data_IF_399741751372
#
_entry.id   IF_399741751372
#
_cell.length_a   1.000
_cell.length_b   1.000
_cell.length_c   1.000
_cell.angle_alpha   90.00
_cell.angle_beta   90.00
_cell.angle_gamma   90.00
#
_symmetry.space_group_name_H-M   'P 1'
#
loop_
_entity.id
_entity.type
_entity.pdbx_description
1 polymer ?
#
# COMPACT_ATOMS: atom_id res chain seq x y z
N UNK A 1 21.54 -8.29 -20.15
CA UNK A 1 20.98 -6.73 -21.01
C UNK A 1 20.93 -7.21 -22.20
N UNK A 2 20.32 -6.94 -22.64
CA UNK A 2 19.66 -6.41 -24.68
C UNK A 2 20.36 -5.06 -24.64
N UNK A 3 21.32 -5.03 -25.81
CA UNK A 3 21.92 -4.50 -26.27
C UNK A 3 20.83 -3.42 -26.96
N UNK A 4 21.65 -1.88 -26.42
CA UNK A 4 20.51 -0.77 -26.96
C UNK A 4 21.66 0.10 -28.13
N UNK A 5 20.19 -0.80 -29.71
CA UNK A 5 20.96 -0.08 -30.65
C UNK A 5 20.33 0.78 -30.99
N UNK A 6 20.64 1.96 -30.09
CA UNK A 6 20.39 3.25 -30.62
C UNK A 6 21.51 3.85 -30.04
N UNK A 7 21.53 5.53 -30.05
CA UNK A 7 22.92 6.48 -29.93
C UNK A 7 22.87 6.78 -28.69
N UNK A 8 24.26 6.03 -28.20
CA UNK A 8 24.33 6.04 -26.47
C UNK A 8 24.69 7.37 -25.68
N UNK A 9 24.80 8.36 -27.30
CA UNK A 9 24.55 9.50 -26.46
C UNK A 9 23.30 10.08 -25.59
N UNK A 10 21.75 9.55 -26.83
CA UNK A 10 20.93 9.60 -26.24
C UNK A 10 20.21 9.05 -25.35
N UNK A 11 20.78 8.03 -24.90
CA UNK A 11 20.40 7.14 -23.62
C UNK A 11 21.58 7.85 -22.20
N UNK A 12 22.58 8.37 -22.43
CA UNK A 12 22.71 9.10 -21.37
C UNK A 12 22.38 10.07 -20.90
N UNK A 13 21.89 10.99 -22.35
CA UNK A 13 20.94 12.52 -22.01
C UNK A 13 19.71 12.15 -21.13
N UNK A 14 19.20 11.22 -21.75
CA UNK A 14 17.86 10.43 -20.79
C UNK A 14 17.74 9.97 -19.06
N UNK A 15 18.89 9.45 -18.99
CA UNK A 15 19.27 8.90 -17.85
C UNK A 15 19.99 10.37 -16.67
N UNK A 16 21.12 11.40 -17.17
CA UNK A 16 20.69 12.42 -16.86
C UNK A 16 19.47 13.35 -16.85
N UNK A 17 18.70 13.29 -17.38
CA UNK A 17 16.92 13.92 -17.28
C UNK A 17 15.85 13.46 -15.77
N UNK A 18 16.60 12.22 -15.54
CA UNK A 18 16.01 11.64 -14.44
C UNK A 18 16.03 11.67 -13.28
N UNK A 19 17.71 12.01 -13.28
CA UNK A 19 18.41 12.12 -11.94
C UNK A 19 17.32 13.61 -11.03
N UNK A 20 16.68 14.85 -11.87
CA UNK A 20 16.21 15.20 -11.18
C UNK A 20 14.84 14.63 -10.02
N UNK A 21 14.47 14.25 -10.80
CA UNK A 21 13.39 12.82 -10.22
C UNK A 21 13.80 12.33 -9.00
N UNK A 22 14.92 12.03 -9.28
CA UNK A 22 15.23 11.12 -8.12
C UNK A 22 15.47 11.66 -6.34
N UNK A 23 16.50 12.83 -7.14
CA UNK A 23 16.34 14.01 -5.96
C UNK A 23 15.52 14.66 -5.57
N UNK A 24 14.26 14.83 -6.41
CA UNK A 24 13.46 15.11 -5.73
C UNK A 24 12.46 14.42 -4.86
N UNK A 25 12.10 13.22 -5.39
CA UNK A 25 11.00 12.29 -4.59
C UNK A 25 11.69 11.34 -3.73
N UNK A 26 11.17 11.83 -2.76
CA UNK A 26 11.58 10.65 -1.43
C UNK A 26 10.65 10.05 -0.58
N UNK A 27 10.53 8.43 -0.73
CA UNK A 27 9.30 7.78 -0.04
C UNK A 27 10.46 6.71 0.41
N UNK A 28 9.33 6.23 1.72
CA UNK A 28 9.97 4.56 2.43
C UNK A 28 10.22 3.43 1.13
N UNK A 29 9.11 3.05 0.27
CA UNK A 29 8.66 2.74 -0.51
C UNK A 29 9.64 2.92 -1.80
N UNK A 30 10.30 3.82 -1.80
CA UNK A 30 11.00 4.41 -3.44
C UNK A 30 12.62 3.84 -3.01
N UNK A 31 12.73 3.11 -4.26
CA UNK A 31 14.71 2.62 -4.03
C UNK A 31 15.52 3.66 -3.78
N UNK A 32 16.57 4.32 -2.81
CA UNK A 32 17.31 5.03 -2.64
C UNK A 32 18.52 5.53 -3.45
N UNK A 33 18.26 6.54 -4.30
CA UNK A 33 19.20 6.99 -5.21
C UNK A 33 20.47 7.89 -3.71
N UNK A 34 21.54 7.56 -4.17
CA UNK A 34 22.85 7.77 -3.30
C UNK A 34 23.50 9.42 -4.47
N UNK A 35 23.90 8.54 -5.15
CA UNK A 35 24.94 9.94 -6.50
C UNK A 35 24.22 9.35 -7.71
N UNK A 36 24.53 10.70 -8.67
CA UNK A 36 25.01 10.50 -10.15
C UNK A 36 26.10 11.07 -10.49
N UNK A 37 27.14 10.33 -11.31
CA UNK A 37 28.13 10.88 -11.93
C UNK A 37 28.77 10.38 -13.19
N UNK A 38 29.71 11.64 -14.16
CA UNK A 38 30.00 11.29 -15.37
C UNK A 38 30.85 10.22 -15.14
N UNK A 39 30.89 8.92 -16.04
CA UNK A 39 32.17 8.23 -15.93
C UNK A 39 32.60 8.41 -17.17
N UNK A 40 34.19 7.44 -17.55
CA UNK A 40 34.76 7.83 -18.89
C UNK A 40 33.72 7.98 -20.37
N UNK A 41 33.09 6.66 -20.39
CA UNK A 41 32.38 6.32 -21.50
C UNK A 41 30.74 6.94 -21.31
N UNK A 42 30.59 7.30 -20.43
CA UNK A 42 28.77 7.22 -19.93
C UNK A 42 28.79 8.09 -18.82
N UNK A 43 27.37 7.45 -18.19
CA UNK A 43 26.81 8.30 -17.09
C UNK A 43 26.46 7.08 -16.13
N UNK A 44 26.61 7.33 -14.60
CA UNK A 44 25.84 6.40 -13.95
C UNK A 44 25.13 7.00 -12.66
N UNK A 45 24.05 6.66 -12.70
CA UNK A 45 23.69 6.67 -11.31
C UNK A 45 23.15 5.32 -9.91
N UNK A 46 23.56 5.98 -9.12
CA UNK A 46 23.91 4.87 -7.93
C UNK A 46 22.47 4.91 -6.97
N UNK A 47 22.51 3.51 -6.58
CA UNK A 47 21.22 3.64 -5.76
C UNK A 47 21.92 2.63 -4.53
N UNK A 48 21.09 2.40 -3.62
CA UNK A 48 20.96 1.57 -2.41
C UNK A 48 20.78 0.46 -3.03
N UNK A 49 21.04 -0.58 -2.71
CA UNK A 49 20.46 -1.87 -2.79
C UNK A 49 19.75 -2.20 -2.07
N UNK A 50 18.33 -2.83 -2.94
CA UNK A 50 17.88 -3.45 -2.54
C UNK A 50 17.37 -4.50 -2.74
N UNK A 51 17.06 -5.73 -2.02
CA UNK A 51 16.51 -7.13 -1.83
C UNK A 51 15.41 -6.92 -2.48
N UNK A 52 15.07 -8.29 -3.32
CA UNK A 52 14.14 -8.53 -3.60
C UNK A 52 13.71 -8.71 -5.29
N UNK A 53 12.40 -9.53 -5.34
CA UNK A 53 12.00 -10.17 -6.89
C UNK A 53 11.27 -9.17 -7.14
N UNK A 54 11.30 -9.45 -8.52
CA UNK A 54 10.47 -8.37 -9.95
C UNK A 54 8.97 -9.03 -9.69
N UNK A 55 8.10 -8.27 -9.84
CA UNK A 55 6.81 -8.22 -10.48
C UNK A 55 6.69 -8.79 -11.58
N UNK A 56 7.44 -8.26 -12.13
CA UNK A 56 7.36 -7.89 -13.88
C UNK A 56 7.54 -9.47 -14.27
N UNK A 57 6.61 -9.43 -15.65
CA UNK A 57 6.42 -11.18 -16.74
C UNK A 57 8.15 -11.10 -17.05
N UNK A 58 9.16 -10.77 -17.26
CA UNK A 58 10.22 -10.69 -17.88
C UNK A 58 10.88 -11.58 -17.56
N UNK A 59 10.75 -11.69 -15.74
CA UNK A 59 11.27 -13.14 -14.59
C UNK A 59 10.42 -13.57 -14.31
N UNK A 60 10.18 -14.76 -15.32
CA UNK A 60 8.41 -15.89 -14.27
C UNK A 60 8.90 -16.40 -14.00
N UNK A 61 10.19 -17.24 -12.78
CA UNK A 61 10.23 -17.46 -11.99
C UNK A 61 9.92 -16.81 -10.75
N UNK A 62 10.57 -15.43 -10.83
CA UNK A 62 10.15 -14.28 -9.89
C UNK A 62 8.69 -13.91 -9.86
N UNK A 63 7.55 -13.78 -10.68
CA UNK A 63 6.38 -13.39 -11.54
C UNK A 63 5.97 -14.65 -10.62
N UNK A 64 6.10 -15.76 -11.09
CA UNK A 64 5.36 -17.01 -10.04
C UNK A 64 5.60 -16.74 -9.04
N UNK A 65 6.71 -16.81 -7.90
CA UNK A 65 6.68 -16.81 -6.64
C UNK A 65 6.10 -15.77 -6.32
N UNK A 66 6.05 -14.21 -6.63
CA UNK A 66 5.15 -13.43 -6.83
C UNK A 66 3.71 -13.04 -6.58
N UNK A 67 3.07 -14.11 -7.67
CA UNK A 67 1.69 -14.43 -7.82
C UNK A 67 1.24 -15.09 -6.72
N UNK A 68 1.76 -16.26 -6.18
CA UNK A 68 1.84 -17.45 -5.39
C UNK A 68 1.97 -16.61 -3.87
N UNK A 69 1.97 -15.17 -3.83
CA UNK A 69 1.84 -14.85 -2.48
C UNK A 69 0.72 -14.86 -2.27
N UNK A 70 0.44 -15.21 -0.36
CA UNK A 70 -1.36 -14.66 0.06
C UNK A 70 -1.60 -13.33 -0.11
N UNK A 71 -3.31 -13.27 -0.48
CA UNK A 71 -3.77 -12.30 -0.40
C UNK A 71 -3.64 -11.13 0.51
N UNK A 72 -3.55 -11.58 1.44
CA UNK A 72 -3.35 -10.31 2.26
C UNK A 72 -1.84 -9.67 1.99
N UNK A 73 -0.91 -10.51 1.95
CA UNK A 73 0.24 -9.67 1.14
C UNK A 73 -0.11 -9.25 0.09
N UNK A 74 -0.13 -9.03 -1.06
CA UNK A 74 -0.47 -9.04 -2.27
C UNK A 74 -1.48 -7.57 -1.53
N UNK A 75 -2.43 -7.70 -0.66
CA UNK A 75 -3.33 -6.59 -0.43
C UNK A 75 -2.11 -5.31 0.36
N UNK A 76 -1.21 -5.61 1.23
CA UNK A 76 0.11 -4.80 1.66
C UNK A 76 1.19 -4.34 0.37
N UNK A 77 1.30 -4.87 -0.45
CA UNK A 77 1.65 -4.73 -1.29
C UNK A 77 1.42 -3.07 -2.26
N UNK A 78 0.60 -3.71 -2.04
CA UNK A 78 -1.25 -2.90 -3.09
C UNK A 78 -0.76 -1.46 -1.90
N UNK A 79 -1.14 -1.43 -1.27
CA UNK A 79 -1.17 -0.05 0.08
C UNK A 79 0.13 0.40 -0.34
N UNK A 80 1.60 -0.34 -0.02
CA UNK A 80 2.47 0.44 -0.34
C UNK A 80 2.55 1.05 -1.57
N UNK A 81 1.68 0.66 -2.62
CA UNK A 81 2.11 1.30 -4.20
C UNK A 81 1.13 2.60 -4.32
N UNK A 82 -0.22 2.87 -3.14
CA UNK A 82 -1.03 3.39 -3.02
C UNK A 82 -0.44 4.93 -2.41
N UNK A 83 0.13 4.55 -1.27
CA UNK A 83 0.96 5.39 -0.82
C UNK A 83 1.76 5.89 -1.48
N UNK A 84 2.69 6.03 -1.99
CA UNK A 84 3.82 6.21 -3.04
C UNK A 84 2.97 6.98 -4.15
N UNK A 85 2.00 6.28 -4.81
CA UNK A 85 1.27 7.19 -6.19
C UNK A 85 0.36 8.59 -5.25
N UNK A 86 -0.45 8.27 -4.02
CA UNK A 86 -0.84 9.75 -3.24
C UNK A 86 0.61 10.41 -2.97
N UNK A 87 1.50 10.49 -2.65
CA UNK A 87 2.87 11.15 -2.65
C UNK A 87 3.39 11.74 -3.60
N UNK A 88 3.20 11.12 -4.97
CA UNK A 88 3.76 11.75 -6.01
C UNK A 88 2.21 12.85 -6.84
N UNK A 89 1.41 12.45 -6.70
CA UNK A 89 0.29 13.35 -7.05
C UNK A 89 0.81 14.69 -5.92
N UNK A 90 0.42 14.68 -4.96
CA UNK A 90 0.99 15.71 -4.37
C UNK A 90 2.26 16.14 -4.28
N UNK A 91 3.34 15.65 -5.02
CA UNK A 91 4.81 16.37 -5.14
C UNK A 91 4.29 16.86 -6.98
N UNK A 92 3.19 16.37 -7.26
CA UNK A 92 2.65 17.13 -8.77
C UNK A 92 3.76 16.06 -10.15
N UNK A 93 3.79 14.92 -9.62
CA UNK A 93 4.41 14.02 -10.44
C UNK A 93 2.75 12.98 -11.29
N UNK A 94 2.76 12.59 -12.83
CA UNK A 94 2.71 11.73 -13.19
C UNK A 94 3.58 10.46 -13.36
N UNK A 95 3.20 9.55 -13.55
CA UNK A 95 4.03 8.02 -13.52
C UNK A 95 4.09 7.58 -14.61
N UNK A 96 4.50 8.37 -15.61
CA UNK A 96 5.31 7.32 -17.10
C UNK A 96 5.95 6.42 -16.84
N UNK A 97 5.46 5.30 -17.65
CA UNK A 97 6.65 4.03 -17.89
C UNK A 97 5.82 3.56 -16.60
N UNK A 98 5.51 3.26 -15.81
CA UNK A 98 5.24 3.09 -14.41
C UNK A 98 4.39 1.30 -14.67
N UNK A 99 4.77 0.47 -14.24
CA UNK A 99 4.33 -0.87 -14.67
C UNK A 99 4.66 -2.22 -13.55
N UNK A 100 4.17 -3.11 -13.74
CA UNK A 100 4.46 -4.13 -12.86
C UNK A 100 6.31 -4.54 -12.69
N UNK A 101 7.03 -4.26 -13.59
CA UNK A 101 8.68 -4.17 -13.75
C UNK A 101 9.10 -3.31 -13.30
N UNK A 102 8.38 -2.28 -12.16
CA UNK A 102 8.85 -1.60 -11.57
C UNK A 102 8.90 -1.48 -9.98
N UNK A 103 8.07 -2.46 -9.89
CA UNK A 103 7.49 -3.27 -8.46
C UNK A 103 8.58 -4.69 -7.87
N UNK A 104 9.30 -4.37 -6.82
CA UNK A 104 10.04 -5.68 -6.08
C UNK A 104 9.59 -5.82 -4.81
N UNK A 105 9.61 -7.20 -4.78
CA UNK A 105 9.32 -7.57 -3.46
C UNK A 105 10.65 -8.36 -2.73
N UNK A 106 10.82 -7.82 -1.21
CA UNK A 106 11.59 -8.69 -0.30
C UNK A 106 10.66 -9.58 0.17
N UNK A 107 11.05 -10.74 -0.19
CA UNK A 107 10.32 -12.09 0.77
C UNK A 107 10.86 -12.16 2.14
N UNK A 108 12.05 -12.23 2.42
CA UNK A 108 12.87 -12.39 3.75
C UNK A 108 12.26 -11.25 4.79
N UNK A 109 12.02 -9.81 4.10
CA UNK A 109 12.05 -9.04 5.39
C UNK A 109 10.49 -8.26 4.93
N UNK A 110 9.65 -8.76 4.18
CA UNK A 110 7.83 -8.33 4.02
C UNK A 110 7.93 -6.72 3.14
N UNK A 111 9.42 -6.66 2.52
CA UNK A 111 9.34 -4.81 1.81
C UNK A 111 9.27 -5.10 0.55
N UNK A 112 8.14 -3.85 0.10
CA UNK A 112 8.00 -3.50 -1.08
C UNK A 112 9.09 -2.55 -1.41
N UNK A 113 9.36 -2.67 -2.74
CA UNK A 113 10.38 -1.92 -3.75
C UNK A 113 9.95 -1.17 -4.65
N UNK A 114 9.85 0.28 -5.05
CA UNK A 114 9.30 0.74 -6.44
C UNK A 114 10.97 1.65 -6.87
N UNK A 115 11.10 1.13 -7.92
CA UNK A 115 12.07 1.24 -8.50
C UNK A 115 11.78 2.12 -10.32
N UNK A 116 12.39 2.01 -11.01
CA UNK A 116 12.08 2.69 -12.54
C UNK A 116 11.11 3.89 -12.85
N UNK A 117 11.74 4.78 -12.38
CA UNK A 117 10.56 6.13 -11.97
C UNK A 117 11.69 7.25 -13.37
N UNK A 118 12.23 6.60 -13.97
CA UNK A 118 13.12 7.37 -15.20
C UNK A 118 12.19 8.92 -15.88
N UNK A 119 11.03 7.59 -16.23
CA UNK A 119 10.30 9.04 -16.97
C UNK A 119 8.93 9.85 -16.63
N UNK A 120 9.21 9.74 -14.99
CA UNK A 120 8.05 10.16 -14.39
C UNK A 120 8.10 11.81 -14.97
N UNK A 121 6.89 12.74 -14.89
CA UNK A 121 6.71 14.06 -15.24
C UNK A 121 6.04 15.15 -14.16
N UNK A 122 6.82 15.89 -13.91
CA UNK A 122 5.87 16.98 -13.70
C UNK A 122 4.43 16.98 -14.12
N UNK A 123 3.11 17.07 -13.75
CA UNK A 123 2.04 17.19 -13.99
C UNK A 123 1.40 18.77 -13.91
N UNK A 124 0.05 19.28 -14.52
CA UNK A 124 -0.03 18.64 -16.06
C UNK A 124 1.11 18.57 -17.13
N UNK A 125 1.53 17.48 -17.67
CA UNK A 125 1.91 17.32 -18.62
C UNK A 125 1.10 16.81 -19.85
N UNK A 126 1.84 17.54 -21.48
CA UNK A 126 1.14 17.12 -22.23
C UNK A 126 1.60 15.58 -23.05
N UNK A 127 0.81 14.79 -23.75
CA UNK A 127 2.19 13.22 -24.64
C UNK A 127 2.38 14.15 -25.92
N UNK A 128 3.79 13.75 -25.77
CA UNK A 128 4.73 14.79 -26.66
C UNK A 128 5.07 13.76 -27.61
N UNK A 129 4.79 12.64 -27.80
CA UNK A 129 5.08 11.26 -28.45
C UNK A 129 4.13 10.53 -29.22
N UNK A 130 2.77 10.75 -29.08
CA UNK A 130 1.73 10.19 -29.37
C UNK A 130 1.58 8.91 -28.90
N UNK A 131 2.74 7.48 -29.01
CA UNK A 131 2.50 6.19 -28.15
C UNK A 131 3.94 6.78 -26.84
N UNK A 132 3.36 7.18 -25.78
CA UNK A 132 4.21 7.04 -24.61
C UNK A 132 4.81 5.81 -24.02
N UNK A 133 6.52 6.37 -23.76
CA UNK A 133 7.06 4.49 -23.11
C UNK A 133 5.86 4.10 -21.89
N UNK A 134 5.64 2.61 -21.78
CA UNK A 134 4.82 2.13 -21.18
C UNK A 134 4.97 0.69 -21.83
N UNK A 135 4.38 -0.32 -20.54
CA UNK A 135 3.43 -1.68 -20.87
C UNK A 135 2.28 -1.27 -21.06
N UNK A 136 1.44 -1.57 -22.48
CA UNK A 136 0.19 -1.39 -22.97
C UNK A 136 -0.65 -1.91 -21.92
N UNK A 137 -0.40 -2.70 -20.81
CA UNK A 137 -1.38 -3.32 -19.81
C UNK A 137 -1.49 -2.40 -19.09
N UNK A 138 -0.70 -1.28 -18.49
CA UNK A 138 -0.79 0.00 -17.19
C UNK A 138 -0.77 1.35 -18.49
N UNK A 139 -0.90 1.17 -19.72
CA UNK A 139 -1.07 2.45 -20.17
C UNK A 139 -2.44 3.00 -20.03
N UNK A 140 -3.07 4.29 -20.19
CA UNK A 140 -3.99 5.02 -20.01
C UNK A 140 -4.13 5.04 -21.68
N UNK A 141 -5.35 5.70 -22.36
CA UNK A 141 -5.87 5.81 -23.72
C UNK A 141 -4.95 7.05 -24.25
N UNK A 142 -5.60 8.03 -23.10
CA UNK A 142 -4.20 9.38 -23.26
C UNK A 142 -3.08 9.23 -23.36
N UNK A 143 -2.19 8.06 -23.33
CA UNK A 143 -0.83 8.33 -23.15
C UNK A 143 -0.45 7.05 -24.79
N UNK A 144 -1.64 7.02 -25.92
CA UNK A 144 -1.45 6.59 -27.06
C UNK A 144 -2.50 8.05 -27.96
N UNK A 145 -2.61 9.05 -27.40
CA UNK A 145 -2.62 9.89 -27.78
C UNK A 145 -2.17 11.13 -27.71
N UNK A 146 -1.58 12.15 -29.17
CA UNK A 146 -0.25 12.68 -28.94
C UNK A 146 -1.87 13.95 -29.05
N UNK A 147 -0.91 14.89 -27.49
CA UNK A 147 -1.44 16.43 -27.27
C UNK A 147 -2.41 15.96 -26.35
N UNK A 148 -2.72 14.88 -26.00
CA UNK A 148 -3.35 14.39 -24.89
C UNK A 148 -2.94 14.82 -23.13
N UNK A 149 -3.26 15.36 -22.60
CA UNK A 149 -3.38 15.40 -20.77
C UNK A 149 -3.13 14.74 -20.08
N UNK A 150 -1.87 14.36 -20.09
CA UNK A 150 -1.28 13.46 -18.83
C UNK A 150 -1.11 14.31 -17.19
N UNK A 151 -2.08 13.73 -16.38
CA UNK A 151 -2.07 14.25 -15.41
C UNK A 151 -2.52 13.14 -13.84
N UNK A 152 -2.91 13.59 -13.11
CA UNK A 152 -3.34 12.83 -11.62
C UNK A 152 -4.14 11.59 -11.97
N UNK A 153 -5.60 12.01 -13.11
CA UNK A 153 -5.92 11.16 -13.44
C UNK A 153 -5.67 9.87 -14.44
N UNK A 154 -4.41 10.28 -15.22
CA UNK A 154 -3.88 9.37 -16.04
C UNK A 154 -3.10 8.14 -14.85
N UNK A 155 -2.77 8.48 -13.74
CA UNK A 155 -2.44 7.85 -12.26
C UNK A 155 -2.71 6.93 -12.04
N UNK A 156 -4.42 7.59 -11.98
CA UNK A 156 -5.34 6.13 -11.61
C UNK A 156 -5.53 5.55 -12.52
N UNK A 157 -5.48 5.49 -13.39
CA UNK A 157 -6.17 4.17 -14.82
C UNK A 157 -4.33 3.53 -14.21
N UNK A 158 -3.70 3.58 -14.23
CA UNK A 158 -2.20 3.16 -14.19
C UNK A 158 -2.74 2.08 -12.16
N UNK A 159 -2.70 2.74 -11.46
CA UNK A 159 -3.39 1.98 -10.53
C UNK A 159 -4.69 0.94 -10.68
N UNK A 160 -5.70 1.34 -11.23
CA UNK A 160 -6.67 0.19 -11.54
C UNK A 160 -6.05 -0.46 -12.32
N UNK A 161 -5.01 -0.38 -13.48
CA UNK A 161 -4.46 -1.39 -14.08
C UNK A 161 -3.70 -2.35 -13.25
N UNK A 162 -2.88 -1.92 -12.38
CA UNK A 162 -2.06 -2.80 -11.30
C UNK A 162 -2.64 -3.45 -10.11
N UNK A 163 -4.23 -3.11 -10.11
CA UNK A 163 -5.09 -4.10 -8.99
C UNK A 163 -5.57 -4.95 -9.89
N UNK A 164 -5.66 -4.88 -10.91
CA UNK A 164 -5.82 -6.29 -11.78
C UNK A 164 -4.76 -7.09 -12.18
N UNK A 165 -3.31 -6.53 -12.76
CA UNK A 165 -2.29 -6.91 -12.53
C UNK A 165 -2.19 -8.24 -11.30
N UNK A 166 -2.12 -7.52 -9.55
CA UNK A 166 -2.23 -8.16 -8.74
C UNK A 166 -3.11 -9.12 -8.75
N UNK A 167 -4.67 -8.87 -8.67
CA UNK A 167 -5.56 -9.33 -7.91
C UNK A 167 -6.48 -10.58 -9.08
N UNK A 168 -6.12 -10.79 -10.48
CA UNK A 168 -6.83 -11.23 -11.10
C UNK A 168 -5.49 -11.48 -12.53
N UNK A 169 -4.72 -11.58 -11.88
CA UNK A 169 -3.57 -11.47 -13.42
C UNK A 169 -3.99 -10.70 -14.75
N UNK A 170 -4.22 -9.95 -14.58
CA UNK A 170 -4.44 -8.58 -15.65
C UNK A 170 -5.72 -8.93 -16.11
N UNK A 171 -7.02 -9.91 -16.04
CA UNK A 171 -7.87 -9.46 -16.30
C UNK A 171 -8.76 -8.93 -16.21
N UNK A 172 -9.64 -8.26 -16.81
CA UNK A 172 -10.71 -6.97 -16.48
C UNK A 172 -11.77 -7.74 -16.14
N UNK A 173 -11.70 -8.91 -15.92
CA UNK A 173 -13.35 -9.98 -16.10
C UNK A 173 -13.88 -9.68 -14.82
N UNK A 174 -14.85 -9.81 -14.39
CA UNK A 174 -15.26 -10.04 -12.91
C UNK A 174 -15.11 -11.56 -12.81
N UNK A 175 -15.00 -12.71 -13.51
CA UNK A 175 -14.78 -13.68 -13.17
C UNK A 175 -13.10 -14.25 -12.54
N UNK A 176 -12.44 -13.23 -13.13
CA UNK A 176 -10.88 -13.91 -12.87
C UNK A 176 -10.85 -12.85 -11.40
N UNK A 177 -11.43 -12.02 -11.04
CA UNK A 177 -11.40 -11.27 -9.81
C UNK A 177 -11.36 -12.06 -8.63
N UNK A 178 -9.92 -11.73 -7.82
CA UNK A 178 -9.99 -12.67 -6.32
C UNK A 178 -11.05 -11.80 -5.24
N UNK A 179 -10.60 -10.61 -5.18
CA UNK A 179 -11.84 -9.92 -3.93
C UNK A 179 -13.06 -9.42 -3.97
N UNK A 180 -13.47 -9.11 -2.91
CA UNK A 180 -15.16 -8.65 -3.08
C UNK A 180 -15.69 -7.95 -4.40
N UNK A 181 -16.98 -7.94 -4.62
CA UNK A 181 -17.60 -6.88 -5.89
C UNK A 181 -17.08 -5.57 -5.60
N UNK A 182 -17.03 -4.81 -4.54
CA UNK A 182 -16.92 -3.58 -4.32
C UNK A 182 -15.74 -2.96 -4.82
N UNK A 183 -14.40 -3.76 -4.46
CA UNK A 183 -13.19 -3.38 -4.88
C UNK A 183 -13.22 -3.69 -6.55
N UNK A 184 -13.48 -4.80 -7.16
CA UNK A 184 -14.01 -4.58 -8.25
C UNK A 184 -14.36 -3.13 -9.32
N UNK A 185 -15.49 -3.02 -8.55
CA UNK A 185 -16.16 -1.84 -9.26
C UNK A 185 -15.38 -0.76 -9.32
N UNK A 186 -14.37 -0.22 -8.25
CA UNK A 186 -13.17 0.41 -8.16
C UNK A 186 -12.33 0.62 -9.09
N UNK A 187 -11.74 -0.83 -8.95
CA UNK A 187 -10.91 -0.96 -9.91
C UNK A 187 -11.04 -1.15 -11.27
N UNK A 188 -12.25 -1.16 -11.93
CA UNK A 188 -13.21 -1.08 -12.95
C UNK A 188 -13.60 -0.02 -13.55
N UNK A 189 -13.85 1.21 -12.49
CA UNK A 189 -14.17 2.23 -12.51
C UNK A 189 -12.52 3.32 -12.92
N UNK A 190 -11.39 2.76 -12.32
CA UNK A 190 -10.50 3.55 -12.70
C UNK A 190 -9.80 2.87 -13.75
N UNK A 191 -9.89 1.92 -14.47
CA UNK A 191 -9.27 1.45 -15.77
C UNK A 191 -10.44 1.92 -17.09
N UNK A 192 -10.98 2.82 -16.90
CA UNK A 192 -12.41 3.31 -17.78
C UNK A 192 -11.69 4.18 -18.88
N UNK A 193 -12.01 3.93 -19.81
CA UNK A 193 -11.43 4.78 -21.01
C UNK A 193 -11.79 6.19 -21.09
N UNK A 194 -12.90 6.50 -20.87
CA UNK A 194 -13.62 7.90 -20.66
C UNK A 194 -13.08 8.19 -19.17
N UNK A 195 -11.80 9.45 -19.16
CA UNK A 195 -11.20 9.27 -17.94
C UNK A 195 -11.91 10.34 -17.00
N UNK A 196 -13.33 10.95 -17.55
CA UNK A 196 -13.98 11.56 -16.84
C UNK A 196 -15.16 10.78 -15.51
N UNK A 197 -15.43 9.19 -16.12
CA UNK A 197 -15.98 8.06 -15.30
C UNK A 197 -14.72 7.43 -14.10
N UNK A 198 -13.58 8.04 -14.38
CA UNK A 198 -12.73 7.93 -13.55
C UNK A 198 -12.77 8.38 -12.04
N UNK A 199 -11.90 7.89 -11.08
CA UNK A 199 -11.48 8.51 -9.60
C UNK A 199 -10.94 9.69 -10.34
N UNK A 200 -11.39 11.37 -9.58
CA UNK A 200 -11.16 11.98 -10.36
C UNK A 200 -9.09 12.85 -9.42
N UNK A 201 -9.22 11.84 -8.34
CA UNK A 201 -7.86 12.00 -7.72
C UNK A 201 -7.24 10.57 -7.43
N UNK A 202 -5.81 10.37 -7.13
CA UNK A 202 -5.45 9.30 -6.19
C UNK A 202 -5.90 8.97 -5.00
N UNK A 203 -6.34 10.22 -4.41
CA UNK A 203 -6.84 10.38 -2.66
C UNK A 203 -8.46 9.18 -3.15
N UNK A 204 -9.13 9.59 -4.18
CA UNK A 204 -10.44 9.73 -3.88
C UNK A 204 -10.38 7.83 -4.35
N UNK A 205 -9.84 7.34 -5.30
CA UNK A 205 -9.45 6.17 -5.76
C UNK A 205 -9.12 5.18 -3.91
N UNK A 206 -8.23 5.87 -3.25
CA UNK A 206 -7.52 5.27 -2.07
C UNK A 206 -8.85 5.24 -0.69
N UNK A 207 -9.72 6.18 -0.89
CA UNK A 207 -10.75 6.54 0.20
C UNK A 207 -11.73 5.46 -0.21
N UNK A 208 -12.18 5.44 -1.51
CA UNK A 208 -13.41 4.36 -2.42
C UNK A 208 -12.58 3.00 -1.89
N UNK A 209 -11.60 2.80 -2.07
CA UNK A 209 -10.99 1.40 -2.37
C UNK A 209 -10.61 1.18 -0.24
N UNK A 210 -10.41 1.70 0.50
CA UNK A 210 -10.18 1.24 1.68
C UNK A 210 -11.84 1.06 2.58
N UNK A 211 -12.14 2.24 2.10
CA UNK A 211 -13.81 2.00 2.52
C UNK A 211 -14.44 0.56 1.89
N UNK A 212 -13.93 0.09 1.09
CA UNK A 212 -14.57 -1.39 0.56
C UNK A 212 -13.42 -2.58 0.62
N UNK A 213 -12.26 -2.28 1.82
CA UNK A 213 -11.73 -3.62 1.67
C UNK A 213 -12.32 -4.79 2.78
N UNK A 214 -12.83 -4.48 3.86
CA UNK A 214 -13.64 -5.53 3.93
C UNK A 214 -13.40 -5.14 5.66
N UNK A 215 -14.56 -5.04 6.48
CA UNK A 215 -14.42 -4.37 7.89
C UNK A 215 -15.42 -3.02 7.17
N UNK A 216 -16.03 -2.95 8.26
CA UNK A 216 -17.36 -1.33 8.14
C UNK A 216 -16.30 -0.02 7.79
N UNK A 217 -16.29 0.78 6.93
CA UNK A 217 -15.79 1.95 7.18
C UNK A 217 -15.67 3.21 8.73
N UNK A 218 -15.83 1.93 9.02
CA UNK A 218 -15.43 3.01 10.59
C UNK A 218 -13.76 2.11 11.00
N UNK A 219 -13.04 3.10 11.69
CA UNK A 219 -11.66 2.57 12.13
C UNK A 219 -11.62 1.30 12.94
N UNK A 220 -10.68 0.18 12.44
CA UNK A 220 -11.37 -1.35 13.34
C UNK A 220 -11.16 -1.71 14.79
N UNK A 221 -12.83 -1.46 14.89
CA UNK A 221 -13.05 -1.57 16.31
C UNK A 221 -12.61 -3.01 16.77
N UNK A 222 -12.56 -3.19 17.92
CA UNK A 222 -12.84 -4.33 19.01
C UNK A 222 -14.42 -4.39 19.14
N UNK A 223 -14.30 -5.79 19.41
CA UNK A 223 -15.73 -6.23 19.95
C UNK A 223 -16.53 -5.21 20.88
N UNK A 224 -14.96 -4.72 21.81
CA UNK A 224 -15.95 -3.87 23.05
C UNK A 224 -15.29 -2.48 22.82
N UNK A 225 -15.38 -1.91 21.18
CA UNK A 225 -15.45 -0.64 21.05
C UNK A 225 -14.20 0.31 21.23
N UNK A 226 -13.30 -0.98 21.07
CA UNK A 226 -11.37 -0.25 20.97
C UNK A 226 -11.05 -0.40 19.88
N UNK A 227 -10.88 0.96 19.49
CA UNK A 227 -10.24 1.17 18.51
C UNK A 227 -9.41 0.86 17.53
N UNK A 228 -8.80 0.13 16.55
CA UNK A 228 -7.50 -0.81 16.73
C UNK A 228 -6.46 0.44 15.75
N UNK A 229 -7.16 1.66 15.00
CA UNK A 229 -6.56 2.69 14.26
C UNK A 229 -5.49 3.33 15.56
N UNK A 230 -6.21 3.56 16.82
CA UNK A 230 -5.34 4.19 17.86
C UNK A 230 -4.56 3.31 18.38
N UNK A 231 -4.64 2.05 18.07
CA UNK A 231 -3.78 1.06 19.24
C UNK A 231 -2.59 1.32 18.90
N UNK A 232 -1.44 1.22 19.45
CA UNK A 232 0.08 0.99 19.62
C UNK A 232 0.36 -0.46 19.19
N UNK A 233 -0.32 -1.68 19.73
CA UNK A 233 -0.09 -2.64 19.16
C UNK A 233 -0.23 -3.15 17.72
N UNK A 234 -1.69 -2.82 17.76
CA UNK A 234 -2.22 -3.17 16.09
C UNK A 234 -0.90 -2.12 14.83
N UNK A 235 -1.26 -0.90 15.17
CA UNK A 235 -0.05 0.22 14.62
C UNK A 235 1.31 -0.54 14.48
N UNK A 236 1.87 -0.93 15.37
CA UNK A 236 3.19 -1.64 15.64
C UNK A 236 3.20 -2.68 14.54
N UNK A 237 1.76 -3.77 14.48
CA UNK A 237 1.92 -4.40 13.58
C UNK A 237 1.38 -4.02 11.75
N UNK A 238 0.76 -3.08 11.74
CA UNK A 238 0.41 -2.90 10.27
C UNK A 238 1.57 -1.98 9.32
N UNK A 239 2.33 -1.03 10.36
CA UNK A 239 2.98 0.06 10.09
C UNK A 239 4.38 -0.83 10.32
N UNK A 240 4.94 -1.95 10.94
CA UNK A 240 6.06 -2.96 10.88
C UNK A 240 6.86 -2.13 11.57
N UNK A 241 6.33 -1.66 12.72
CA UNK A 241 7.22 -0.32 13.41
C UNK A 241 7.95 -1.26 15.04
N UNK A 242 9.32 -1.13 15.09
CA UNK A 242 9.86 -1.84 15.99
C UNK A 242 10.08 -0.57 17.05
N UNK A 243 10.00 1.02 16.84
CA UNK A 243 9.58 1.81 17.78
C UNK A 243 8.26 1.52 18.36
N UNK A 244 7.24 1.39 17.91
CA UNK A 244 5.30 1.36 18.85
C UNK A 244 5.73 -0.30 18.94
N UNK A 245 6.74 -1.29 18.56
CA UNK A 245 6.29 -2.34 19.60
C UNK A 245 7.41 -2.21 21.07
N UNK A 246 7.98 -0.98 20.78
CA UNK A 246 8.92 -1.11 22.34
C UNK A 246 7.93 -0.65 23.29
N UNK A 247 6.73 0.79 22.54
CA UNK A 247 6.63 1.70 23.38
C UNK A 247 5.27 0.94 23.83
N UNK A 248 4.19 0.15 23.40
CA UNK A 248 3.73 -1.04 23.75
C UNK A 248 3.77 -2.22 24.59
N UNK A 249 5.25 -2.62 24.69
CA UNK A 249 5.65 -3.03 25.43
C UNK A 249 6.61 -2.69 26.47
N UNK A 250 6.79 -1.34 26.44
CA UNK A 250 6.59 -0.68 27.61
C UNK A 250 5.36 -0.41 28.78
N UNK A 251 4.15 0.00 27.87
CA UNK A 251 2.93 0.02 28.60
C UNK A 251 2.82 -1.15 29.14
N UNK A 252 2.66 -2.49 28.30
CA UNK A 252 2.60 -3.60 29.14
C UNK A 252 2.96 -3.94 30.65
N UNK A 253 4.66 -3.16 30.25
CA UNK A 253 5.70 -3.96 31.54
C UNK A 253 5.15 -2.99 32.71
N UNK A 254 4.90 -1.62 32.24
CA UNK A 254 4.65 -0.86 33.82
C UNK A 254 3.46 -0.64 34.22
N UNK A 255 2.31 -0.95 33.20
CA UNK A 255 1.14 -1.08 33.56
C UNK A 255 0.74 -2.34 34.29
N UNK A 256 1.31 -3.68 33.76
CA UNK A 256 0.48 -4.92 34.24
C UNK A 256 1.51 -6.01 34.79
N UNK A 257 3.24 -5.34 34.66
CA UNK A 257 4.45 -6.14 35.13
C UNK A 257 4.81 -7.28 33.56
N UNK A 258 4.04 -7.26 32.68
CA UNK A 258 4.35 -7.66 31.85
C UNK A 258 5.45 -7.82 30.65
N UNK A 259 6.66 -8.41 30.88
CA UNK A 259 8.16 -7.82 30.14
C UNK A 259 7.69 -9.08 28.86
N UNK A 260 6.66 -8.77 27.48
CA UNK A 260 6.47 -9.23 26.80
C UNK A 260 7.70 -8.61 25.15
N UNK A 261 8.18 -10.00 24.58
CA UNK A 261 9.28 -9.86 23.90
C UNK A 261 8.24 -9.07 22.40
N UNK A 262 9.36 -8.22 21.33
CA UNK A 262 8.62 -7.51 20.52
C UNK A 262 8.18 -8.03 19.79
N UNK A 263 8.65 -9.32 19.23
CA UNK A 263 8.07 -10.39 18.34
C UNK A 263 6.69 -10.82 18.86
N UNK A 264 6.11 -10.64 19.77
CA UNK A 264 4.71 -10.85 20.27
C UNK A 264 3.89 -9.79 20.42
N UNK A 265 4.60 -8.87 20.54
CA UNK A 265 3.60 -7.24 19.80
C UNK A 265 3.21 -7.10 18.71
N UNK A 266 2.11 -8.22 18.37
CA UNK A 266 1.45 -8.42 16.60
C UNK A 266 -0.12 -8.53 17.24
N UNK A 267 -0.58 -7.55 16.44
CA UNK A 267 -2.37 -8.11 16.02
C UNK A 267 -2.93 -7.40 15.13
N UNK A 268 -3.52 -8.17 14.21
CA UNK A 268 -4.26 -7.97 12.87
C UNK A 268 -5.75 -7.09 13.49
N UNK A 269 -5.92 -6.78 14.36
CA UNK A 269 -7.46 -6.62 14.52
C UNK A 269 -7.92 -7.18 15.68
N UNK A 270 -8.65 -6.30 16.61
CA UNK A 270 -9.18 -7.06 17.96
C UNK A 270 -10.86 -8.21 17.49
N UNK A 271 -11.24 -8.11 16.01
CA UNK A 271 -12.22 -9.15 15.15
C UNK A 271 -11.48 -10.20 14.67
N UNK A 272 -10.52 -9.79 14.18
CA UNK A 272 -9.22 -10.71 12.79
C UNK A 272 -9.00 -12.38 13.63
N UNK A 273 -8.71 -12.93 13.57
CA UNK A 273 -8.27 -14.51 13.63
C UNK A 273 -6.72 -14.60 14.62
N UNK A 274 -6.13 -13.05 13.76
CA UNK A 274 -4.41 -12.88 14.01
C UNK A 274 -4.28 -11.90 15.03
N UNK A 275 -4.45 -11.87 16.61
CA UNK A 275 -4.84 -10.97 17.53
C UNK A 275 -3.80 -11.12 18.50
N UNK A 276 -3.58 -10.09 19.20
CA UNK A 276 -2.29 -10.53 20.19
C UNK A 276 -2.74 -11.12 21.50
N UNK A 277 -1.41 -11.68 22.55
CA UNK A 277 -2.13 -12.85 22.89
C UNK A 277 -2.68 -12.96 23.89
N UNK A 278 -2.32 -11.62 24.23
CA UNK A 278 -3.15 -11.14 25.42
C UNK A 278 -4.92 -11.42 25.63
N UNK A 279 -5.16 -10.68 24.40
CA UNK A 279 -6.42 -10.70 23.81
C UNK A 279 -7.25 -12.06 23.28
N UNK A 280 -6.31 -13.14 23.80
CA UNK A 280 -6.48 -14.45 23.05
C UNK A 280 -8.05 -14.79 24.44
N UNK A 281 -7.71 -14.91 25.30
CA UNK A 281 -8.95 -14.92 26.72
C UNK A 281 -9.72 -13.76 26.92
N UNK A 282 -9.78 -12.95 26.10
CA UNK A 282 -10.81 -11.99 26.53
C UNK A 282 -12.12 -12.03 26.77
N UNK A 283 -12.80 -12.19 27.65
CA UNK A 283 -14.02 -12.66 28.08
C UNK A 283 -15.25 -11.98 26.72
N UNK A 284 -14.83 -10.43 26.61
CA UNK A 284 -15.82 -9.54 25.59
C UNK A 284 -16.09 -10.74 24.19
N UNK A 285 -14.91 -10.88 24.02
CA UNK A 285 -14.39 -11.43 22.42
C UNK A 285 -15.21 -13.10 22.89
N UNK A 286 -15.03 -13.72 23.57
CA UNK A 286 -15.99 -15.18 24.18
C UNK A 286 -17.25 -15.02 23.93
N UNK A 287 -17.66 -14.00 24.65
CA UNK A 287 -19.02 -13.64 24.76
C UNK A 287 -19.99 -13.06 23.71
N UNK A 288 -19.12 -12.87 22.70
CA UNK A 288 -19.51 -12.05 21.05
C UNK A 288 -19.91 -13.09 20.87
N UNK A 289 -18.41 -13.86 20.36
CA UNK A 289 -18.58 -15.14 19.56
C UNK A 289 -19.52 -16.15 20.18
N UNK A 290 -19.87 -16.48 21.11
CA UNK A 290 -21.09 -17.11 21.19
C UNK A 290 -22.25 -16.83 21.54
N UNK A 291 -22.57 -15.17 21.49
CA UNK A 291 -23.65 -14.85 20.76
C UNK A 291 -23.98 -14.46 19.58
N UNK A 292 -22.86 -14.72 19.01
CA UNK A 292 -22.38 -14.52 17.31
C UNK A 292 -23.11 -13.37 16.78
N UNK A 293 -22.41 -12.48 17.97
CA UNK A 293 -22.62 -10.66 17.69
C UNK A 293 -21.58 -10.54 16.41
N UNK A 294 -21.51 -9.36 15.94
CA UNK A 294 -20.23 -8.67 15.07
C UNK A 294 -19.31 -7.77 15.81
N UNK A 295 -19.94 -6.87 17.14
CA UNK A 295 -19.76 -6.12 17.74
C UNK A 295 -20.50 -6.04 19.46
N UNK A 296 -20.22 -5.83 20.39
CA UNK A 296 -20.74 -5.70 21.76
C UNK A 296 -21.95 -5.24 21.69
N UNK A 297 -22.19 -3.79 20.21
CA UNK A 297 -23.14 -3.20 20.13
C UNK A 297 -24.06 -3.43 19.65
N UNK A 298 -24.04 -4.45 19.24
CA UNK A 298 -24.95 -5.78 18.76
C UNK A 298 -26.16 -6.07 19.74
N UNK A 299 -25.56 -6.19 20.68
CA UNK A 299 -26.36 -6.49 21.72
C UNK A 299 -27.68 -5.79 22.19
N UNK A 300 -28.58 -6.57 22.43
CA UNK A 300 -29.71 -6.27 22.96
C UNK A 300 -29.77 -5.64 24.97
N UNK A 301 -28.63 -6.37 25.25
CA UNK A 301 -28.13 -5.70 26.37
C UNK A 301 -26.87 -4.46 26.68
N UNK A 302 -26.59 -3.99 25.46
CA UNK A 302 -25.74 -3.18 25.09
C UNK A 302 -26.17 -1.49 25.75
N UNK A 303 -25.17 -1.21 27.02
CA UNK A 303 -23.75 -1.87 27.32
C UNK A 303 -23.82 -2.63 28.36
N UNK A 304 -23.53 -3.58 28.29
CA UNK A 304 -24.45 -4.05 29.76
C UNK A 304 -23.72 -4.23 31.03
N UNK A 305 -23.36 -4.21 32.14
CA UNK A 305 -22.82 -3.41 33.17
C UNK A 305 -21.64 -4.20 33.29
N UNK A 306 -20.50 -5.23 33.01
CA UNK A 306 -19.69 -5.83 33.20
C UNK A 306 -18.61 -5.05 31.65
N UNK A 307 -19.41 -4.73 30.85
CA UNK A 307 -18.69 -4.25 29.63
C UNK A 307 -18.25 -2.48 30.04
N UNK A 308 -19.89 -1.61 30.12
CA UNK A 308 -19.30 -0.49 30.70
C UNK A 308 -18.40 -0.07 31.04
N UNK A 309 -18.58 -0.84 32.87
CA UNK A 309 -17.28 -0.95 33.35
C UNK A 309 -15.67 -0.56 32.91
N UNK A 310 -15.77 -1.37 32.05
CA UNK A 310 -14.37 -1.75 30.88
C UNK A 310 -14.26 -0.81 30.17
N UNK A 311 -15.46 -0.38 29.79
CA UNK A 311 -15.27 1.06 28.67
C UNK A 311 -14.89 2.28 29.58
N UNK A 312 -15.12 2.19 30.45
CA UNK A 312 -15.34 3.53 31.10
C UNK A 312 -13.47 3.64 31.92
N UNK A 313 -13.05 2.73 31.74
CA UNK A 313 -11.80 2.65 32.31
C UNK A 313 -10.38 1.98 31.13
N UNK A 314 -10.64 1.13 30.32
CA UNK A 314 -9.96 0.70 29.13
C UNK A 314 -10.20 1.47 27.94
N UNK A 315 -11.31 1.14 27.11
CA UNK A 315 -11.28 1.50 25.85
C UNK A 315 -10.96 3.36 25.76
N UNK A 316 -10.63 2.71 24.60
CA UNK A 316 -9.69 4.48 24.05
C UNK A 316 -8.81 5.27 25.27
N UNK A 317 -8.55 4.67 26.05
CA UNK A 317 -7.69 5.64 26.90
C UNK A 317 -6.17 5.07 27.23
N UNK A 318 -5.71 3.79 26.88
CA UNK A 318 -4.75 3.34 27.16
C UNK A 318 -3.74 2.61 25.89
N UNK A 319 -2.47 2.42 25.92
CA UNK A 319 -1.83 1.98 24.94
C UNK A 319 -2.19 2.68 23.58
N UNK A 320 -2.64 3.38 23.13
CA UNK A 320 -2.69 4.33 21.65
C UNK A 320 -2.18 5.26 21.06
N UNK A 321 -1.81 5.92 20.92
CA UNK A 321 -1.08 7.18 19.74
C UNK A 321 -1.61 8.10 20.45
N UNK A 322 -1.08 9.22 20.66
CA UNK A 322 -1.78 10.44 21.25
C UNK A 322 -2.03 10.44 22.93
N UNK A 323 -2.05 9.22 23.35
CA UNK A 323 -2.40 9.19 24.97
C UNK A 323 -1.61 9.48 25.59
N UNK A 324 -1.92 10.70 26.42
CA UNK A 324 -1.08 10.96 28.07
C UNK A 324 -0.87 9.94 28.70
N UNK A 325 0.17 8.69 28.99
CA UNK A 325 0.35 8.05 29.90
C UNK A 325 0.22 8.91 31.32
N UNK A 326 -0.62 8.31 31.89
CA UNK A 326 -1.50 8.82 32.79
C UNK A 326 -0.86 7.76 34.18
#
# INVERSE_FOLDING_TARGET
TEQYDGNPKDAILRLKAAVPVYQTLRHPNLIEFIKAEDIQNGFACVFKWADGECMGRMYPASRQRFMAMRTDTKLNVFRDILSFFEYIAVSGYVAIDFYDGSIMYDFKNGRTTICDIDFFRKQPCINDMGRMWGSSRFMSPEEFEHGATLDEITNVYTIGALAFALFSDYSRTREAWTLRDELYQIAFKAVSDDRNKRQQSIRQFIEEWEANMGGSGQAPTCFCGHDCSRCLTYLATVNNSDELRRQSQQFYKDTFGHDIPLTEIHCLGGRSDDIFYLCRDCPRRKCAKEKRLSACSDCAEYPCKPLAEYQARWVNKCNQMGGTNR
#
